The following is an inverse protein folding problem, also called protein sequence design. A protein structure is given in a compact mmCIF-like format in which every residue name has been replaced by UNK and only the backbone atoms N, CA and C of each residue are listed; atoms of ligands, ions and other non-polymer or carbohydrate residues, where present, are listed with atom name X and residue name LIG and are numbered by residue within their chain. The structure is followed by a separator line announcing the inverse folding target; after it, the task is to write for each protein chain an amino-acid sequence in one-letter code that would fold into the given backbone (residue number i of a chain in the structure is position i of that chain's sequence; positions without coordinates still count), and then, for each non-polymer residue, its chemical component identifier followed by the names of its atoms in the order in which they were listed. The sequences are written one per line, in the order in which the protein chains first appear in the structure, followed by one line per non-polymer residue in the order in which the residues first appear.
data_IF_464875045679
#
_entry.id   IF_464875045679
#
_cell.length_a   1.000
_cell.length_b   1.000
_cell.length_c   1.000
_cell.angle_alpha   90.00
_cell.angle_beta   90.00
_cell.angle_gamma   90.00
#
_symmetry.space_group_name_H-M   'P 1'
#
loop_
_entity.id
_entity.type
_entity.pdbx_description
1 polymer ?
#
# COMPACT_ATOMS: atom_id res chain seq x y z
N UNK A 1 2.97 6.85 -12.38
CA UNK A 1 3.66 7.16 -11.29
C UNK A 1 2.98 8.25 -10.23
N UNK A 2 2.46 9.70 -10.46
CA UNK A 2 1.58 10.41 -9.62
C UNK A 2 0.01 9.65 -9.22
N UNK A 3 -0.64 9.23 -10.07
CA UNK A 3 -1.64 8.45 -9.92
C UNK A 3 -2.02 7.03 -8.63
N UNK A 4 -0.58 5.95 -9.26
CA UNK A 4 -0.58 5.21 -7.93
C UNK A 4 0.01 6.07 -6.53
N UNK A 5 0.71 7.31 -6.74
CA UNK A 5 0.99 7.88 -5.17
C UNK A 5 -0.30 8.09 -4.60
N UNK A 6 -1.40 8.81 -5.37
CA UNK A 6 -2.66 9.06 -5.01
C UNK A 6 -3.96 8.31 -4.57
N UNK A 7 -3.60 7.33 -4.79
CA UNK A 7 -4.32 6.23 -4.84
C UNK A 7 -3.61 5.50 -3.38
N UNK A 8 -2.30 5.38 -2.96
CA UNK A 8 -1.78 4.85 -2.43
C UNK A 8 -1.86 5.93 -0.89
N UNK A 9 -1.67 7.72 -1.20
CA UNK A 9 -2.01 8.03 0.29
C UNK A 9 -3.99 7.96 0.08
N UNK A 10 -4.74 7.60 -0.66
CA UNK A 10 -6.12 7.60 -0.49
C UNK A 10 -6.04 6.29 0.31
N UNK A 11 -5.49 5.24 -0.05
CA UNK A 11 -5.84 3.82 0.71
C UNK A 11 -5.03 3.95 1.93
N UNK A 12 -3.57 4.73 2.48
CA UNK A 12 -3.05 5.10 3.57
C UNK A 12 -4.30 6.16 4.36
N UNK A 13 -5.00 6.84 4.07
CA UNK A 13 -5.59 7.39 4.83
C UNK A 13 -6.88 6.68 5.51
N UNK A 14 -7.27 5.81 4.33
CA UNK A 14 -8.46 4.93 4.82
C UNK A 14 -8.28 3.99 5.89
N UNK A 15 -7.11 3.00 5.68
CA UNK A 15 -6.31 2.33 6.55
C UNK A 15 -5.85 2.91 8.25
N UNK A 16 -5.92 3.68 8.17
CA UNK A 16 -5.46 5.06 9.43
C UNK A 16 -6.76 5.35 10.00
N UNK A 17 -7.43 5.56 9.58
CA UNK A 17 -9.38 6.11 9.96
C UNK A 17 -9.95 4.74 10.19
N UNK A 18 -9.63 3.42 9.62
CA UNK A 18 -10.57 2.44 10.06
C UNK A 18 -10.70 1.94 11.63
N UNK A 19 -9.60 2.24 11.82
CA UNK A 19 -9.79 1.49 13.77
C UNK A 19 -10.23 2.52 14.39
N UNK A 20 -10.19 3.79 14.28
CA UNK A 20 -10.97 5.28 14.86
C UNK A 20 -12.41 5.03 14.45
N UNK A 21 -13.07 5.23 13.68
CA UNK A 21 -14.91 4.21 13.22
C UNK A 21 -14.79 3.05 13.76
N UNK A 22 -14.13 2.25 13.50
CA UNK A 22 -14.46 0.90 14.78
C UNK A 22 -14.51 1.13 15.94
N UNK A 23 -13.71 1.80 16.61
CA UNK A 23 -13.47 2.19 18.01
C UNK A 23 -14.79 2.74 18.22
N UNK A 24 -15.54 3.60 17.61
CA UNK A 24 -16.83 4.36 18.03
C UNK A 24 -17.87 3.48 17.85
N UNK A 25 -17.67 2.11 17.04
CA UNK A 25 -18.97 1.67 16.46
C UNK A 25 -19.19 0.44 17.80
N UNK A 26 -18.28 0.46 18.35
CA UNK A 26 -17.64 -0.69 19.50
C UNK A 26 -18.45 0.18 20.40
N UNK A 27 -18.08 1.20 20.96
CA UNK A 27 -18.34 2.03 22.34
C UNK A 27 -19.23 1.77 22.04
N UNK A 28 -20.59 2.78 21.30
CA UNK A 28 -21.80 2.47 20.99
C UNK A 28 -22.64 1.25 20.78
N UNK A 29 -22.50 0.24 20.67
CA UNK A 29 -22.58 -1.01 20.39
C UNK A 29 -22.79 -1.42 22.17
N UNK A 30 -21.52 -1.65 22.80
CA UNK A 30 -21.02 -1.60 24.43
C UNK A 30 -22.17 -0.44 25.54
N UNK A 31 -22.42 0.40 24.96
CA UNK A 31 -23.53 1.71 26.30
C UNK A 31 -24.28 0.81 25.95
N UNK A 32 -25.17 0.51 24.90
CA UNK A 32 -26.67 0.06 24.40
C UNK A 32 -26.51 -1.46 24.69
N UNK A 33 -25.41 -2.44 25.05
CA UNK A 33 -25.92 -3.58 25.60
C UNK A 33 -26.00 -3.77 27.01
N UNK A 34 -25.27 -2.20 27.60
CA UNK A 34 -25.70 -2.03 29.15
C UNK A 34 -26.63 -1.48 29.32
N UNK A 35 -27.46 -1.06 28.77
CA UNK A 35 -28.75 -0.65 28.96
C UNK A 35 -29.71 -1.45 28.46
N UNK A 36 -29.57 -2.35 28.46
CA UNK A 36 -30.91 -3.53 27.85
C UNK A 36 -31.70 -3.24 27.09
N UNK A 37 -31.72 -2.30 26.51
CA UNK A 37 -32.42 -1.86 25.22
C UNK A 37 -32.11 -2.97 23.76
N UNK A 38 -31.59 -3.76 23.99
CA UNK A 38 -31.12 -4.91 23.00
C UNK A 38 -32.39 -4.71 21.85
N UNK A 39 -33.75 -4.39 22.32
CA UNK A 39 -35.02 -4.90 21.14
C UNK A 39 -35.01 -3.31 20.08
N UNK A 40 -33.78 -2.05 20.47
CA UNK A 40 -34.25 -1.30 19.53
C UNK A 40 -32.75 -0.66 19.15
N UNK A 41 -31.58 -1.48 19.15
CA UNK A 41 -30.88 -1.30 18.63
C UNK A 41 -30.25 -1.93 17.59
N UNK A 42 -30.07 -0.86 16.73
CA UNK A 42 -29.96 -0.87 15.06
C UNK A 42 -28.67 -1.77 14.61
N UNK A 43 -28.17 -3.23 15.73
CA UNK A 43 -26.96 -3.89 15.55
C UNK A 43 -27.22 -4.05 14.11
N UNK A 44 -27.83 -4.34 13.09
CA UNK A 44 -27.92 -4.34 11.83
C UNK A 44 -27.13 -3.43 11.10
N UNK A 45 -27.34 -2.35 11.24
CA UNK A 45 -26.72 -0.94 11.17
C UNK A 45 -25.75 -0.81 10.94
N UNK A 46 -25.04 -0.70 12.60
CA UNK A 46 -23.60 -0.81 12.96
C UNK A 46 -23.07 -1.91 11.89
N UNK A 47 -23.25 -2.89 12.21
CA UNK A 47 -22.67 -4.14 11.26
C UNK A 47 -22.61 -3.49 9.87
N UNK A 48 -23.36 -3.11 9.07
CA UNK A 48 -23.40 -2.49 8.11
C UNK A 48 -22.72 -1.83 7.35
N UNK A 49 -22.28 -1.04 8.34
CA UNK A 49 -21.22 0.46 8.39
C UNK A 49 -20.12 -0.12 8.83
N UNK A 50 -19.69 -1.30 9.17
CA UNK A 50 -18.22 -1.91 9.56
C UNK A 50 -18.20 -2.84 8.03
N UNK A 51 -18.90 -3.20 6.98
CA UNK A 51 -18.73 -4.25 6.62
C UNK A 51 -18.64 -3.13 5.29
N UNK A 52 -19.18 -1.74 5.36
CA UNK A 52 -19.16 -0.90 4.21
C UNK A 52 -17.48 -0.31 3.90
N UNK A 53 -17.24 -0.11 5.55
CA UNK A 53 -15.61 0.04 5.65
C UNK A 53 -14.62 -0.63 5.01
N UNK A 54 -14.76 -1.66 5.63
CA UNK A 54 -13.81 -2.75 5.05
C UNK A 54 -13.83 -3.22 3.58
N UNK A 55 -15.46 -3.03 3.07
CA UNK A 55 -15.37 -3.16 1.56
C UNK A 55 -14.76 -1.83 1.01
N UNK A 56 -14.65 -0.73 1.16
CA UNK A 56 -13.76 0.56 0.76
C UNK A 56 -12.59 0.37 0.97
N UNK A 57 -12.16 -0.24 1.93
CA UNK A 57 -10.74 -0.13 2.37
C UNK A 57 -10.20 -1.05 1.73
N UNK A 58 -10.74 -2.19 1.65
CA UNK A 58 -10.10 -3.15 0.03
C UNK A 58 -10.65 -2.69 -1.34
N UNK A 59 -11.53 -2.06 -1.63
CA UNK A 59 -11.38 -1.35 -3.04
C UNK A 59 -10.16 -0.34 -3.14
N UNK A 60 -10.05 0.62 -1.82
CA UNK A 60 -8.74 1.39 -2.11
C UNK A 60 -7.03 0.76 -2.17
N UNK A 61 -7.50 -0.23 -1.45
CA UNK A 61 -5.95 -1.29 -1.21
C UNK A 61 -5.92 -2.12 -2.79
N UNK A 62 -7.22 -2.68 -3.22
CA UNK A 62 -7.00 -3.37 -4.63
C UNK A 62 -6.53 -2.29 -6.27
N UNK A 63 -6.94 -1.21 -6.08
CA UNK A 63 -6.62 -0.24 -6.77
C UNK A 63 -5.28 0.63 -6.67
N UNK A 64 -4.86 1.02 -5.96
CA UNK A 64 -2.96 1.06 -5.63
C UNK A 64 -2.41 0.12 -5.61
N UNK A 65 -2.76 -1.50 -5.58
CA UNK A 65 -2.20 -2.47 -5.71
C UNK A 65 -2.13 -2.81 -7.06
N UNK A 66 -3.20 -2.68 -7.94
CA UNK A 66 -3.26 -2.92 -9.39
C UNK A 66 -2.65 -1.93 -10.20
N UNK A 67 -3.07 -0.50 -9.82
CA UNK A 67 -1.34 0.60 -10.89
C UNK A 67 -0.42 0.36 -10.14
N UNK A 68 -0.14 -0.30 -9.03
CA UNK A 68 1.52 -0.31 -8.69
C UNK A 68 2.43 -1.31 -9.41
N UNK A 69 1.54 -2.47 -9.31
CA UNK A 69 2.03 -3.53 -10.33
C UNK A 69 1.88 -3.72 -11.84
N UNK A 70 1.21 -2.67 -12.55
CA UNK A 70 1.09 -2.38 -13.67
C UNK A 70 2.67 -0.80 -14.15
N UNK A 71 2.70 -0.46 -13.09
CA UNK A 71 3.92 0.46 -13.23
C UNK A 71 5.48 -0.63 -13.10
N UNK A 72 5.25 -0.84 -12.05
CA UNK A 72 6.64 -1.93 -11.39
C UNK A 72 6.47 -2.93 -12.79
N UNK A 73 6.07 -3.90 -13.65
CA UNK A 73 5.69 -4.56 -14.94
C UNK A 73 6.31 -3.67 -15.84
N UNK A 74 5.96 -2.48 -16.21
CA UNK A 74 6.50 -1.43 -17.29
C UNK A 74 7.94 -1.53 -16.89
N UNK A 75 8.14 -0.72 -15.57
CA UNK A 75 9.53 -0.36 -15.33
C UNK A 75 10.63 -1.59 -15.36
N UNK A 76 10.36 -2.68 -15.26
CA UNK A 76 11.12 -3.96 -15.59
C UNK A 76 11.48 -4.51 -16.63
N UNK A 77 10.26 -4.58 -17.34
CA UNK A 77 10.47 -4.22 -19.25
C UNK A 77 10.84 -3.63 -19.55
N UNK A 78 11.04 -2.43 -19.17
CA UNK A 78 11.94 -1.29 -20.00
C UNK A 78 13.50 -1.62 -19.26
N UNK A 79 13.75 -1.31 -18.13
CA UNK A 79 15.08 -2.05 -17.51
C UNK A 79 16.15 -3.42 -18.31
N UNK A 80 14.55 -4.19 -18.69
CA UNK A 80 15.52 -5.53 -18.75
C UNK A 80 16.04 -4.87 -20.57
N UNK A 81 15.17 -4.30 -21.14
CA UNK A 81 15.19 -4.16 -22.68
C UNK A 81 16.65 -3.08 -22.69
N UNK A 82 16.81 -1.79 -21.68
CA UNK A 82 18.29 -0.67 -21.97
C UNK A 82 19.64 -1.76 -21.61
N UNK A 83 19.30 -2.82 -20.66
CA UNK A 83 20.23 -3.74 -20.49
C UNK A 83 20.64 -4.34 -21.30
N UNK A 84 19.87 -5.37 -22.17
CA UNK A 84 20.01 -6.11 -23.05
C UNK A 84 21.10 -5.47 -24.09
N UNK A 85 20.22 -4.22 -24.49
CA UNK A 85 20.78 -3.48 -25.43
C UNK A 85 21.92 -3.09 -25.61
N UNK A 86 22.25 -2.27 -24.00
CA UNK A 86 23.62 -2.41 -23.45
C UNK A 86 24.89 -3.50 -24.01
N UNK A 87 24.01 -4.84 -23.43
CA UNK A 87 25.25 -5.61 -23.57
C UNK A 87 25.65 -5.99 -24.78
N UNK A 88 24.45 -5.90 -26.10
CA UNK A 88 24.87 -6.39 -27.08
C UNK A 88 25.80 -4.98 -27.84
N UNK A 89 25.78 -4.17 -27.13
CA UNK A 89 26.95 -2.82 -27.77
C UNK A 89 28.20 -3.21 -27.45
N UNK A 90 28.05 -3.95 -26.00
CA UNK A 90 29.60 -4.40 -25.74
C UNK A 90 30.04 -5.49 -26.49
N UNK A 91 31.83 -5.28 -26.99
CA UNK A 91 32.42 -5.68 -27.76
C UNK A 91 32.41 -7.26 -27.09
N UNK A 92 32.72 -8.75 -28.13
CA UNK A 92 33.46 -9.63 -28.06
C UNK A 92 34.46 -10.12 -26.55
N UNK A 93 35.20 -8.55 -26.62
CA UNK A 93 36.27 -8.89 -25.44
C UNK A 93 36.14 -8.73 -23.78
N UNK A 94 34.54 -8.26 -23.82
CA UNK A 94 34.09 -8.75 -22.31
C UNK A 94 33.52 -9.72 -21.76
N UNK A 95 33.14 -10.40 -22.75
CA UNK A 95 33.04 -12.37 -22.13
C UNK A 95 33.50 -13.42 -22.20
N UNK A 96 35.13 -12.88 -22.43
CA UNK A 96 36.36 -13.86 -22.73
C UNK A 96 36.65 -14.13 -21.62
N UNK A 97 36.33 -13.75 -20.12
CA UNK A 97 37.01 -14.10 -18.98
C UNK A 97 35.72 -14.38 -17.63
N UNK A 98 34.43 -14.28 -17.96
CA UNK A 98 33.17 -15.22 -17.18
C UNK A 98 32.02 -15.35 -17.87
N UNK A 99 31.46 -16.35 -17.78
CA UNK A 99 30.43 -17.38 -18.17
C UNK A 99 29.21 -16.63 -18.35
N UNK A 100 28.89 -16.37 -19.85
CA UNK A 100 27.60 -15.87 -20.91
C UNK A 100 26.50 -15.84 -19.87
N UNK A 101 26.34 -16.90 -19.04
CA UNK A 101 25.20 -17.36 -18.17
C UNK A 101 25.36 -16.73 -17.05
N UNK A 102 26.27 -16.81 -16.12
CA UNK A 102 26.06 -15.96 -14.81
C UNK A 102 26.07 -14.26 -15.27
N UNK A 103 26.62 -13.91 -16.25
CA UNK A 103 26.65 -12.42 -16.18
C UNK A 103 25.09 -11.69 -16.62
N UNK A 104 24.42 -12.76 -17.35
CA UNK A 104 22.75 -13.23 -18.08
C UNK A 104 21.73 -12.74 -16.62
N UNK A 105 22.68 -14.02 -16.00
CA UNK A 105 21.33 -14.30 -14.36
C UNK A 105 21.67 -13.00 -13.48
N UNK A 106 22.96 -12.78 -13.29
CA UNK A 106 23.22 -11.55 -12.45
C UNK A 106 22.49 -10.42 -12.83
N UNK A 107 22.53 -9.56 -14.44
CA UNK A 107 22.13 -8.63 -14.41
C UNK A 107 20.73 -8.56 -14.55
N UNK A 108 19.80 -9.62 -14.29
CA UNK A 108 18.31 -10.07 -14.66
C UNK A 108 17.87 -9.49 -13.40
N UNK A 109 18.77 -10.10 -11.93
CA UNK A 109 18.53 -10.49 -10.48
C UNK A 109 18.49 -9.02 -10.18
N UNK A 110 19.72 -8.51 -10.95
CA UNK A 110 19.57 -6.61 -10.11
C UNK A 110 19.17 -5.75 -11.30
N UNK A 111 18.39 -6.10 -12.06
CA UNK A 111 17.46 -5.36 -12.09
C UNK A 111 15.71 -5.94 -11.65
N UNK A 112 15.65 -6.92 -11.39
CA UNK A 112 14.51 -7.17 -10.69
C UNK A 112 14.15 -6.65 -9.38
N UNK A 113 15.57 -6.68 -8.70
CA UNK A 113 15.59 -5.84 -7.51
C UNK A 113 15.90 -4.38 -7.51
N UNK A 114 16.37 -3.67 -8.49
CA UNK A 114 16.65 -2.19 -8.84
C UNK A 114 14.78 -1.96 -9.16
N UNK A 115 14.55 -2.50 -10.16
CA UNK A 115 12.55 -2.36 -10.27
C UNK A 115 11.87 -2.36 -8.94
N UNK A 116 11.89 -3.65 -8.32
CA UNK A 116 11.28 -3.85 -6.78
C UNK A 116 11.75 -2.67 -6.20
N UNK A 117 12.84 -1.88 -5.74
CA UNK A 117 13.11 -0.69 -5.00
C UNK A 117 12.51 0.22 -5.38
N UNK A 118 12.81 0.60 -6.60
CA UNK A 118 11.81 1.63 -7.68
C UNK A 118 10.58 1.90 -7.70
N UNK A 119 9.25 0.75 -7.40
CA UNK A 119 8.55 0.98 -6.89
C UNK A 119 7.98 1.13 -5.69
N UNK A 120 9.01 0.53 -5.29
CA UNK A 120 8.35 0.12 -3.34
C UNK A 120 8.31 1.36 -2.52
N UNK A 121 9.72 1.70 -2.94
CA UNK A 121 10.04 2.90 -1.93
C UNK A 121 9.70 4.49 -2.07
N UNK A 122 8.91 4.93 -3.25
CA UNK A 122 7.82 5.87 -3.11
C UNK A 122 6.24 5.39 -2.27
N UNK A 123 6.01 4.05 -2.89
CA UNK A 123 4.62 4.08 -2.54
C UNK A 123 4.53 3.27 -0.93
N UNK A 124 5.65 2.71 -0.32
CA UNK A 124 5.53 2.29 1.01
C UNK A 124 6.44 3.99 2.09
N UNK A 125 6.73 4.29 1.04
CA UNK A 125 7.36 5.83 2.02
C UNK A 125 6.17 6.42 2.35
N UNK A 126 5.29 6.74 1.18
CA UNK A 126 3.78 7.69 1.29
C UNK A 126 2.71 7.10 1.93
N UNK A 127 2.91 5.67 2.34
CA UNK A 127 2.23 5.10 2.94
C UNK A 127 2.51 5.20 4.71
N UNK A 128 3.75 5.21 5.04
CA UNK A 128 4.43 5.38 6.19
C UNK A 128 4.07 6.68 6.68
N UNK A 129 4.37 7.63 5.73
CA UNK A 129 4.56 9.51 5.89
C UNK A 129 3.28 9.65 6.45
N UNK A 130 1.75 9.26 5.37
CA UNK A 130 0.70 9.73 5.70
C UNK A 130 -0.19 8.81 7.39
N UNK A 131 0.64 7.61 6.90
CA UNK A 131 -0.55 6.91 8.12
C UNK A 131 0.13 7.31 9.74
N UNK A 132 1.59 7.78 9.78
CA UNK A 132 2.00 7.57 11.02
C UNK A 132 1.58 9.37 11.44
N UNK A 133 1.54 10.64 10.56
CA UNK A 133 0.79 11.66 10.32
C UNK A 133 -0.55 11.85 11.23
N UNK A 134 -1.21 10.66 9.84
CA UNK A 134 -3.05 10.55 10.72
C UNK A 134 -3.42 9.94 11.84
N UNK A 135 -2.59 9.30 12.32
CA UNK A 135 -2.20 8.13 13.53
C UNK A 135 -2.02 9.56 15.05
N UNK A 136 -1.14 10.04 14.81
CA UNK A 136 -0.48 11.05 15.72
C UNK A 136 -1.76 12.13 15.80
N UNK A 137 -2.22 12.62 14.80
CA UNK A 137 -3.01 13.95 14.67
C UNK A 137 -4.46 12.91 15.29
N UNK A 138 -5.09 11.95 14.92
CA UNK A 138 -5.88 11.39 15.40
C UNK A 138 -5.64 10.97 16.98
N UNK A 139 -4.45 10.97 17.81
CA UNK A 139 -4.35 10.59 19.07
C UNK A 139 -4.50 12.00 20.05
N UNK A 140 -3.87 12.93 19.41
CA UNK A 140 -3.79 14.13 19.94
C UNK A 140 -5.54 14.54 19.94
N UNK A 141 -6.08 14.43 18.63
CA UNK A 141 -7.93 14.99 18.66
C UNK A 141 -8.63 14.15 19.96
N UNK A 142 -8.14 12.55 20.30
CA UNK A 142 -8.77 12.19 21.17
C UNK A 142 -8.05 12.38 22.78
N UNK A 143 -7.25 12.50 22.74
CA UNK A 143 -6.36 13.03 23.76
C UNK A 143 -7.27 14.92 24.17
N UNK A 144 -7.34 15.36 23.69
CA UNK A 144 -8.17 16.41 23.95
C UNK A 144 -9.36 16.60 24.17
N UNK A 145 -9.96 15.48 23.53
CA UNK A 145 -11.51 15.30 23.56
C UNK A 145 -11.75 14.79 25.75
N UNK A 146 -10.92 13.86 25.52
CA UNK A 146 -10.85 13.33 26.76
C UNK A 146 -10.26 13.73 27.90
N UNK A 147 -9.31 14.91 27.75
CA UNK A 147 -9.01 15.71 28.66
C UNK A 147 -9.84 16.94 29.01
#
# INVERSE_FOLDING_TARGET
MLLTIACASTWAFVRAISPYITGLAFDEIYISLEKGELANINVMGYISILILIVVITFLAQGFATFFGGNIHQGTYKKLRGDVFDSLQRQSHKYFGDHSTGELISRSTSDIMRSSEIFWAIPINGTLMVVEFTVLISLLFVINYLIG
#
